data_IF_223996821086
#
_entry.id   IF_223996821086
#
_cell.length_a   1.000
_cell.length_b   1.000
_cell.length_c   1.000
_cell.angle_alpha   90.00
_cell.angle_beta   90.00
_cell.angle_gamma   90.00
#
_symmetry.space_group_name_H-M   'P 1'
#
loop_
_entity.id
_entity.type
_entity.pdbx_description
1 polymer ?
#
# COMPACT_ATOMS: atom_id res chain seq x y z
N UNK A 1 -8.24 17.57 41.33
CA UNK A 1 -9.73 16.96 40.44
C UNK A 1 -9.47 17.82 39.13
N UNK A 2 -8.86 18.66 38.73
CA UNK A 2 -8.80 19.55 37.38
C UNK A 2 -7.75 18.52 36.82
N UNK A 3 -6.59 18.62 37.71
CA UNK A 3 -5.01 17.85 36.89
C UNK A 3 -4.76 16.69 36.35
N UNK A 4 -5.87 15.66 37.25
CA UNK A 4 -6.18 14.39 37.32
C UNK A 4 -7.15 14.54 36.42
N UNK A 5 -7.86 15.43 35.68
CA UNK A 5 -8.60 14.92 34.79
C UNK A 5 -8.07 15.28 33.16
N UNK A 6 -7.29 16.31 33.36
CA UNK A 6 -6.34 16.49 32.04
C UNK A 6 -5.20 15.59 31.67
N UNK A 7 -4.57 14.83 33.09
CA UNK A 7 -3.84 13.70 33.04
C UNK A 7 -4.27 12.63 32.23
N UNK A 8 -5.65 12.28 32.48
CA UNK A 8 -6.47 10.97 32.17
C UNK A 8 -7.02 11.46 30.60
N UNK A 9 -7.14 12.42 30.40
CA UNK A 9 -7.29 12.70 28.85
C UNK A 9 -6.16 12.65 27.69
N UNK A 10 -5.09 13.27 28.37
CA UNK A 10 -3.62 13.07 28.05
C UNK A 10 -3.49 11.63 27.55
N UNK A 11 -3.09 10.62 28.42
CA UNK A 11 -3.66 9.57 28.57
C UNK A 11 -3.96 9.01 27.68
N UNK A 12 -5.31 8.88 27.42
CA UNK A 12 -6.31 8.51 26.54
C UNK A 12 -5.75 8.56 25.08
N UNK A 13 -5.65 10.01 24.72
CA UNK A 13 -5.33 10.42 23.31
C UNK A 13 -4.06 10.03 23.19
N UNK A 14 -3.03 9.81 23.82
CA UNK A 14 -1.75 8.78 23.49
C UNK A 14 -1.87 7.37 23.11
N UNK A 15 -3.11 7.27 23.83
CA UNK A 15 -3.42 5.36 23.86
C UNK A 15 -4.15 4.83 22.70
N UNK A 16 -4.75 6.24 22.14
CA UNK A 16 -5.52 5.79 20.93
C UNK A 16 -4.77 6.04 19.59
N UNK A 17 -3.70 7.23 19.62
CA UNK A 17 -2.77 7.38 19.07
C UNK A 17 -1.71 5.76 18.67
N UNK A 18 -1.32 5.90 19.57
CA UNK A 18 -0.76 4.38 19.35
C UNK A 18 -1.65 2.91 18.79
N UNK A 19 -2.88 2.88 19.37
CA UNK A 19 -3.56 1.90 18.30
C UNK A 19 -3.81 2.11 16.59
N UNK A 20 -3.91 3.06 16.28
CA UNK A 20 -3.98 3.87 15.57
C UNK A 20 -3.28 3.48 14.45
N UNK A 21 -1.35 3.90 15.01
CA UNK A 21 -0.45 3.42 14.09
C UNK A 21 -0.31 2.18 14.09
N UNK A 22 -0.38 1.25 14.97
CA UNK A 22 -0.61 -0.12 14.99
C UNK A 22 -1.61 -0.34 13.90
N UNK A 23 -2.67 -0.56 14.06
CA UNK A 23 -3.44 -0.92 12.71
C UNK A 23 -3.18 -0.55 11.75
N UNK A 24 -2.33 1.03 11.40
CA UNK A 24 -2.12 1.37 10.01
C UNK A 24 -0.89 0.66 9.85
N UNK A 25 0.39 0.58 10.45
CA UNK A 25 1.47 -0.28 10.12
C UNK A 25 0.95 -2.04 9.84
N UNK A 26 -0.17 -2.97 10.50
CA UNK A 26 -0.33 -3.80 10.36
C UNK A 26 -1.13 -3.84 8.95
N UNK A 27 -1.77 -3.16 8.33
CA UNK A 27 -2.70 -2.90 6.81
C UNK A 27 -1.45 -2.37 5.87
N UNK A 28 -0.50 -1.80 6.26
CA UNK A 28 0.51 -1.21 5.49
C UNK A 28 1.16 -2.65 5.04
N UNK A 29 1.96 -3.43 6.23
CA UNK A 29 2.60 -4.71 5.72
C UNK A 29 1.60 -5.86 4.98
N UNK A 30 0.54 -5.55 5.16
CA UNK A 30 -0.04 -6.50 4.36
C UNK A 30 -0.37 -6.71 2.97
N UNK A 31 -0.58 -5.13 2.91
CA UNK A 31 -0.16 -4.29 1.37
C UNK A 31 0.95 -4.82 0.92
N UNK A 32 2.17 -4.39 1.46
CA UNK A 32 3.24 -4.98 1.35
C UNK A 32 3.31 -6.47 0.76
N UNK A 33 2.66 -7.49 1.33
CA UNK A 33 2.65 -9.00 1.47
C UNK A 33 1.90 -9.33 -0.07
N UNK A 34 0.63 -8.19 -0.35
CA UNK A 34 0.08 -8.27 -1.07
C UNK A 34 1.08 -8.25 -2.64
N UNK A 35 1.89 -7.01 -2.48
CA UNK A 35 3.06 -6.98 -3.34
C UNK A 35 3.58 -7.85 -3.77
N UNK A 36 4.26 -8.78 -2.64
CA UNK A 36 5.30 -9.70 -2.58
C UNK A 36 4.66 -10.66 -3.30
N UNK A 37 3.90 -11.33 -3.57
CA UNK A 37 2.38 -11.99 -3.85
C UNK A 37 2.49 -12.21 -5.29
N UNK A 38 2.02 -10.79 -5.47
CA UNK A 38 1.70 -10.85 -7.02
C UNK A 38 3.52 -10.98 -7.96
N UNK A 39 4.45 -10.54 -7.10
CA UNK A 39 5.74 -10.17 -7.63
C UNK A 39 6.32 -11.79 -7.50
N UNK A 40 6.06 -12.38 -6.83
CA UNK A 40 6.46 -14.25 -6.54
C UNK A 40 5.86 -14.79 -7.82
N UNK A 41 4.12 -14.30 -8.20
CA UNK A 41 3.51 -14.93 -9.01
C UNK A 41 3.82 -14.34 -10.66
N UNK A 42 4.63 -13.09 -10.72
CA UNK A 42 4.96 -13.02 -11.89
C UNK A 42 6.37 -13.84 -11.90
N UNK A 43 7.50 -13.94 -11.00
CA UNK A 43 8.69 -14.76 -11.36
C UNK A 43 8.11 -16.55 -11.39
N UNK A 44 7.03 -16.86 -10.71
CA UNK A 44 6.93 -18.93 -10.78
C UNK A 44 5.92 -19.15 -11.85
N UNK A 45 4.95 -18.31 -12.49
CA UNK A 45 3.76 -18.84 -13.51
C UNK A 45 4.45 -18.15 -14.93
N UNK A 46 4.43 -19.26 -15.69
CA UNK A 46 4.54 -19.52 -17.40
C UNK A 46 3.95 -19.22 -18.13
N UNK A 47 2.77 -19.77 -17.51
CA UNK A 47 1.18 -19.52 -18.08
C UNK A 47 1.11 -18.44 -18.56
N UNK A 48 0.27 -17.81 -19.11
CA UNK A 48 0.35 -16.27 -19.06
C UNK A 48 -1.27 -16.66 -18.64
N UNK A 49 -2.40 -17.74 -18.98
CA UNK A 49 -3.63 -17.86 -19.18
C UNK A 49 -3.79 -17.34 -17.38
N UNK A 50 -3.26 -18.25 -17.06
CA UNK A 50 -2.86 -18.90 -15.38
C UNK A 50 -2.15 -17.19 -14.58
N UNK A 51 -1.12 -16.82 -15.29
CA UNK A 51 -0.78 -15.78 -14.78
C UNK A 51 -1.76 -14.97 -14.81
N UNK A 52 -2.54 -14.36 -15.54
CA UNK A 52 -3.25 -13.14 -15.44
C UNK A 52 -4.63 -13.44 -14.81
N UNK A 53 -5.21 -14.94 -14.53
CA UNK A 53 -5.92 -15.15 -13.30
C UNK A 53 -5.37 -14.94 -12.04
N UNK A 54 -4.48 -15.66 -11.63
CA UNK A 54 -3.69 -14.98 -10.26
C UNK A 54 -3.01 -13.40 -10.05
N UNK A 55 -3.05 -12.95 -10.85
CA UNK A 55 -2.43 -11.21 -10.58
C UNK A 55 -4.54 -10.68 -10.47
N UNK A 56 -5.07 -10.82 -10.97
CA UNK A 56 -6.50 -10.52 -10.81
C UNK A 56 -7.23 -10.56 -9.48
N UNK A 57 -6.56 -12.07 -9.44
CA UNK A 57 -7.16 -12.61 -7.83
C UNK A 57 -7.21 -11.66 -6.71
N UNK A 58 -5.62 -10.85 -7.01
CA UNK A 58 -5.26 -10.41 -5.91
C UNK A 58 -5.15 -8.70 -6.04
N UNK A 59 -5.60 -8.29 -7.61
CA UNK A 59 -5.58 -6.67 -7.39
C UNK A 59 -6.73 -5.99 -6.59
N UNK A 60 -8.20 -6.82 -6.51
CA UNK A 60 -9.04 -6.31 -5.48
C UNK A 60 -8.08 -6.04 -3.85
N UNK A 61 -7.72 -7.15 -3.62
CA UNK A 61 -7.11 -6.95 -2.01
C UNK A 61 -5.74 -5.95 -2.13
N UNK A 62 -5.12 -5.84 -2.59
CA UNK A 62 -4.26 -4.50 -2.92
C UNK A 62 -4.86 -3.05 -2.95
N UNK A 63 -5.96 -2.71 -4.11
CA UNK A 63 -6.75 -1.34 -3.65
C UNK A 63 -7.39 -1.33 -2.78
N UNK A 64 -7.83 -2.58 -1.70
CA UNK A 64 -8.82 -2.39 -0.65
C UNK A 64 -7.37 -2.05 0.56
N UNK A 65 -6.78 -2.37 0.83
CA UNK A 65 -5.37 -2.72 1.64
C UNK A 65 -4.82 -0.81 1.02
N UNK A 66 -4.66 -0.58 -0.21
CA UNK A 66 -4.18 1.17 -0.20
C UNK A 66 -4.87 2.04 0.02
N UNK A 67 -6.42 1.49 -0.24
CA UNK A 67 -7.07 2.72 0.80
C UNK A 67 -7.38 2.71 1.86
N UNK A 68 -6.96 1.46 2.55
CA UNK A 68 -6.90 1.59 4.15
C UNK A 68 -5.66 1.95 4.53
N UNK A 69 -4.85 1.96 3.96
CA UNK A 69 -3.40 2.59 4.68
C UNK A 69 -3.19 4.63 3.99
N UNK A 70 -3.56 4.41 2.95
CA UNK A 70 -4.21 6.25 2.48
C UNK A 70 -4.98 6.77 3.92
N UNK A 71 -6.33 5.96 3.86
CA UNK A 71 -7.37 6.49 4.39
C UNK A 71 -6.56 6.61 6.18
N UNK A 72 -6.31 5.69 6.33
CA UNK A 72 -5.78 5.44 8.06
C UNK A 72 -4.31 6.45 8.35
N UNK A 73 -3.61 6.93 7.04
CA UNK A 73 -2.91 7.47 7.31
C UNK A 73 -3.01 9.20 6.92
N UNK A 74 -4.00 9.82 6.65
CA UNK A 74 -4.60 10.84 6.75
C UNK A 74 -5.60 10.82 8.23
N UNK A 75 -6.34 10.07 8.86
CA UNK A 75 -6.73 9.93 9.41
C UNK A 75 -5.71 10.44 10.97
N UNK A 76 -4.64 9.42 10.91
CA UNK A 76 -3.93 9.78 11.89
C UNK A 76 -2.99 11.05 11.51
N UNK A 77 -3.03 11.42 10.89
CA UNK A 77 -2.50 13.18 10.38
C UNK A 77 -3.63 14.39 10.89
N UNK A 78 -4.67 13.96 10.68
CA UNK A 78 -5.91 14.70 11.60
C UNK A 78 -5.71 14.23 12.90
N UNK A 79 -5.64 13.21 13.67
CA UNK A 79 -5.47 13.20 14.87
C UNK A 79 -4.53 14.20 15.79
N UNK A 80 -3.50 14.29 14.46
CA UNK A 80 -2.02 15.12 14.92
C UNK A 80 -2.73 16.64 14.40
N UNK A 81 -3.95 17.38 14.36
CA UNK A 81 -4.45 18.43 13.91
C UNK A 81 -4.15 18.98 12.60
N UNK A 82 -3.58 18.12 11.76
CA UNK A 82 -2.76 18.29 10.51
C UNK A 82 -1.58 19.34 10.96
N UNK A 83 -1.43 18.95 11.70
CA UNK A 83 0.13 19.62 12.16
C UNK A 83 1.01 19.35 10.62
N UNK A 84 2.42 20.55 10.19
CA UNK A 84 2.64 19.99 9.12
C UNK A 84 3.56 18.69 9.26
N UNK A 85 3.73 17.99 8.76
CA UNK A 85 4.96 17.21 9.35
C UNK A 85 5.43 16.12 7.56
N UNK A 86 6.36 16.25 7.46
CA UNK A 86 7.33 16.10 6.18
C UNK A 86 7.65 14.52 5.82
N UNK A 87 7.76 13.73 7.12
CA UNK A 87 6.92 12.30 7.13
C UNK A 87 5.54 12.00 6.55
N UNK A 88 4.45 12.65 6.98
CA UNK A 88 3.17 12.48 6.85
C UNK A 88 3.15 12.78 5.57
N UNK A 89 3.62 13.60 5.05
CA UNK A 89 3.59 14.65 3.28
C UNK A 89 4.20 13.32 2.42
N UNK A 90 4.71 12.64 2.43
CA UNK A 90 5.98 11.39 1.95
C UNK A 90 5.44 10.35 1.76
N UNK A 91 4.95 9.91 2.97
CA UNK A 91 4.02 8.32 3.29
C UNK A 91 2.80 9.08 2.72
N UNK A 92 1.62 9.96 2.33
CA UNK A 92 0.64 10.06 1.60
C UNK A 92 1.03 9.75 0.17
N UNK A 93 1.88 11.02 -0.30
CA UNK A 93 2.55 10.83 -1.49
C UNK A 93 2.96 9.85 -2.15
N UNK A 94 3.82 9.02 -1.33
CA UNK A 94 4.30 7.60 -1.84
C UNK A 94 3.08 6.61 -2.20
N UNK A 95 2.03 6.76 -0.57
CA UNK A 95 0.66 5.27 -1.26
C UNK A 95 -0.11 6.00 -2.43
N UNK A 96 -0.24 7.34 -3.09
CA UNK A 96 -0.88 7.87 -3.96
C UNK A 96 -0.30 7.52 -5.19
N UNK A 97 1.10 7.33 -5.19
CA UNK A 97 2.21 7.64 -5.93
C UNK A 97 2.14 5.32 -6.37
N UNK A 98 1.47 4.79 -5.52
CA UNK A 98 1.44 3.39 -5.62
C UNK A 98 0.01 3.35 -6.26
N UNK A 99 -0.73 4.13 -5.96
CA UNK A 99 -2.52 4.11 -6.38
C UNK A 99 -2.32 4.08 -7.95
N UNK A 100 -1.62 5.16 -8.38
CA UNK A 100 -1.08 5.73 -9.88
C UNK A 100 -0.50 4.29 -10.39
N UNK A 101 -0.33 3.78 -10.30
CA UNK A 101 1.02 2.69 -10.53
C UNK A 101 0.26 1.37 -10.62
N UNK A 102 -0.59 1.06 -9.50
CA UNK A 102 -1.62 -0.40 -9.97
C UNK A 102 -2.85 0.35 -10.97
N UNK A 103 -3.29 1.76 -11.07
CA UNK A 103 -4.44 1.68 -11.97
C UNK A 103 -3.49 1.60 -13.65
N UNK A 104 -2.59 2.45 -13.30
CA UNK A 104 -1.63 1.87 -14.94
C UNK A 104 -1.63 0.51 -14.92
N UNK A 105 -0.65 -0.01 -13.94
CA UNK A 105 -0.89 -1.96 -14.11
C UNK A 105 -1.93 -2.47 -14.62
N UNK A 106 -3.20 -1.91 -14.22
CA UNK A 106 -4.31 -2.84 -14.25
C UNK A 106 -4.91 -2.49 -15.73
N UNK A 107 -4.90 -1.32 -16.22
CA UNK A 107 -4.74 -0.92 -17.60
C UNK A 107 -4.21 -1.53 -18.74
N UNK A 108 -3.01 -1.42 -18.23
CA UNK A 108 -1.66 -2.54 -18.88
C UNK A 108 -2.10 -3.81 -19.26
N UNK A 109 -1.95 -4.59 -18.19
CA UNK A 109 -2.56 -6.32 -18.41
C UNK A 109 -3.90 -6.63 -19.19
N UNK A 110 -5.00 -5.42 -19.62
CA UNK A 110 -5.67 -5.83 -20.21
C UNK A 110 -5.46 -5.90 -21.50
N UNK A 111 -4.48 -4.87 -22.16
CA UNK A 111 -3.98 -4.99 -23.21
C UNK A 111 -3.31 -5.59 -23.78
N UNK A 112 -2.11 -6.27 -22.19
CA UNK A 112 -1.10 -7.58 -22.80
C UNK A 112 -1.47 -8.74 -22.80
N UNK A 113 -2.61 -8.95 -22.56
CA UNK A 113 -2.98 -10.16 -22.55
C UNK A 113 -3.41 -10.83 -23.98
N UNK A 114 -3.36 -9.88 -25.25
CA UNK A 114 -3.98 -10.03 -26.37
C UNK A 114 -2.76 -10.53 -26.85
N UNK A 115 -1.85 -10.28 -26.32
CA UNK A 115 -0.50 -10.75 -27.86
C UNK A 115 0.58 -11.39 -26.64
N UNK A 116 1.40 -12.53 -27.11
CA UNK A 116 2.71 -13.06 -26.39
C UNK A 116 3.36 -12.08 -25.62
N UNK A 117 4.05 -11.54 -27.02
CA UNK A 117 5.31 -10.23 -27.11
C UNK A 117 4.83 -9.19 -25.97
N UNK A 118 3.98 -8.93 -25.73
CA UNK A 118 3.00 -7.90 -24.60
C UNK A 118 3.25 -7.95 -23.63
N UNK A 119 2.80 -9.16 -23.31
CA UNK A 119 2.28 -10.00 -22.11
C UNK A 119 4.39 -10.26 -21.58
N UNK A 120 4.92 -10.63 -22.37
CA UNK A 120 6.38 -10.36 -22.28
C UNK A 120 6.60 -8.98 -21.58
N UNK A 121 7.35 -8.24 -22.56
CA UNK A 121 6.88 -7.09 -21.91
C UNK A 121 6.33 -6.43 -20.70
N UNK A 122 5.34 -6.59 -20.67
CA UNK A 122 3.86 -6.29 -19.13
C UNK A 122 4.82 -7.13 -18.18
N UNK A 123 5.27 -8.69 -18.11
CA UNK A 123 6.08 -9.29 -17.16
C UNK A 123 7.16 -8.11 -16.78
N UNK A 124 8.22 -7.94 -17.50
CA UNK A 124 9.67 -7.15 -17.11
C UNK A 124 8.93 -5.81 -16.58
N UNK A 125 8.19 -5.17 -17.04
CA UNK A 125 7.60 -3.99 -16.32
C UNK A 125 7.01 -4.33 -15.00
N UNK A 126 5.87 -5.17 -14.96
CA UNK A 126 5.65 -5.52 -13.67
C UNK A 126 6.51 -5.66 -12.53
N UNK A 127 7.50 -6.98 -12.84
CA UNK A 127 8.61 -7.16 -11.77
C UNK A 127 8.79 -6.21 -11.22
N UNK A 128 9.56 -5.31 -12.08
CA UNK A 128 10.17 -3.89 -11.41
C UNK A 128 9.53 -2.94 -10.79
N UNK A 129 8.17 -2.55 -10.97
CA UNK A 129 7.27 -1.62 -10.22
C UNK A 129 6.65 -2.41 -9.23
N UNK A 130 6.28 -3.99 -9.38
CA UNK A 130 6.14 -4.64 -7.72
C UNK A 130 7.48 -4.59 -6.99
N UNK A 131 8.14 -4.59 -7.28
CA UNK A 131 9.23 -4.82 -6.13
C UNK A 131 9.87 -3.33 -5.80
N UNK A 132 9.87 -2.41 -6.73
CA UNK A 132 9.43 -0.80 -6.42
C UNK A 132 8.77 -0.72 -5.36
N UNK A 133 7.37 -0.85 -5.27
CA UNK A 133 6.18 -0.52 -4.79
C UNK A 133 6.46 -1.65 -3.27
N UNK A 134 7.15 -2.86 -3.40
CA UNK A 134 7.43 -3.37 -2.01
C UNK A 134 8.74 -2.63 -1.08
N UNK A 135 9.63 -2.39 -1.84
CA UNK A 135 10.54 -1.61 -1.34
C UNK A 135 9.75 0.00 -0.71
N UNK A 136 9.27 0.70 -1.36
CA UNK A 136 9.27 1.50 -0.92
C UNK A 136 7.75 1.57 0.22
N UNK A 137 6.97 0.41 0.02
CA UNK A 137 5.78 0.99 1.21
C UNK A 137 7.13 0.11 2.81
N UNK A 138 7.79 -0.88 2.48
CA UNK A 138 8.85 -0.98 3.23
C UNK A 138 9.79 0.16 3.97
N UNK A 139 10.04 1.11 3.49
CA UNK A 139 10.84 2.52 3.89
C UNK A 139 9.55 3.73 4.73
N UNK A 140 8.44 3.58 3.85
CA UNK A 140 7.56 4.24 4.35
C UNK A 140 7.36 3.64 6.12
N UNK A 141 7.22 2.46 6.07
CA UNK A 141 6.53 2.07 7.14
C UNK A 141 7.96 2.57 8.55
N UNK A 142 9.01 2.93 8.03
CA UNK A 142 10.04 3.65 8.92
C UNK A 142 10.35 5.05 9.02
N UNK A 143 9.14 5.50 8.41
CA UNK A 143 9.14 7.00 8.45
C UNK A 143 7.65 7.50 9.80
#
# INVERSE_FOLDING_TARGET
MLEMSLQALNTQDSSVMAQSLLIHAFFAALLALAFMINLYTLFKEKNFIQLNKKIYLVMPAIYILLSIALLSGIFIWAMQQFEFSFSAVIMLLGLLLMLIAEIKRHKSVKFAITKKERMEAYIKKAKILYFLETILIVVLMGL
#
